data_IF_122256827076
#
_entry.id   IF_122256827076
#
_cell.length_a   1.000
_cell.length_b   1.000
_cell.length_c   1.000
_cell.angle_alpha   90.00
_cell.angle_beta   90.00
_cell.angle_gamma   90.00
#
_symmetry.space_group_name_H-M   'P 1'
#
loop_
_entity.id
_entity.type
_entity.pdbx_description
1 polymer ?
#
# COMPACT_ATOMS: atom_id res chain seq x y z
N UNK A 1 10.12 11.48 -1.37
CA UNK A 1 9.58 11.62 0.00
C UNK A 1 8.92 10.62 0.46
N UNK A 2 8.58 10.31 1.98
CA UNK A 2 7.95 9.58 2.63
C UNK A 2 6.42 9.66 1.94
N UNK A 3 5.76 8.79 2.69
CA UNK A 3 4.51 8.74 2.58
C UNK A 3 3.30 7.46 2.91
N UNK A 4 2.58 7.57 3.57
CA UNK A 4 1.55 6.07 4.10
C UNK A 4 0.87 5.81 3.08
N UNK A 5 1.22 3.84 3.29
CA UNK A 5 1.10 2.92 2.43
C UNK A 5 -0.38 3.14 1.76
N UNK A 6 -1.52 3.59 2.72
CA UNK A 6 -3.00 3.75 2.46
C UNK A 6 -2.95 5.03 1.64
N UNK A 7 -2.00 6.06 1.40
CA UNK A 7 -2.04 7.08 0.86
C UNK A 7 -1.04 6.61 -0.89
N UNK A 8 0.07 5.72 -0.95
CA UNK A 8 0.60 5.24 -1.84
C UNK A 8 -0.19 4.55 -2.74
N UNK A 9 -0.93 3.66 -2.11
CA UNK A 9 -2.04 2.65 -2.92
C UNK A 9 -2.66 4.04 -3.95
N UNK A 10 -3.33 4.90 -2.91
CA UNK A 10 -4.44 5.48 -3.41
C UNK A 10 -3.79 6.73 -4.63
N UNK A 11 -2.33 6.73 -4.62
CA UNK A 11 -1.43 7.77 -5.77
C UNK A 11 -0.57 7.13 -6.76
N UNK A 12 -1.11 5.68 -6.62
CA UNK A 12 -0.29 4.68 -7.48
C UNK A 12 -1.92 4.47 -7.94
N UNK A 13 -3.00 4.98 -7.68
CA UNK A 13 -3.89 3.99 -8.89
C UNK A 13 -4.13 2.22 -8.09
N UNK A 14 -3.70 2.32 -7.02
CA UNK A 14 -3.95 0.51 -6.85
C UNK A 14 -5.68 0.15 -5.83
N UNK A 15 -5.95 1.55 -4.86
CA UNK A 15 -6.81 1.73 -4.76
C UNK A 15 -7.75 2.99 -4.82
N UNK A 16 -9.27 3.00 -4.67
CA UNK A 16 -9.99 3.81 -5.52
C UNK A 16 -10.07 4.98 -4.26
N UNK A 17 -9.78 4.44 -3.13
CA UNK A 17 -9.63 5.69 -1.64
C UNK A 17 -9.15 4.96 -1.13
N UNK A 18 -8.85 6.39 0.04
CA UNK A 18 -7.71 5.57 1.18
C UNK A 18 -8.74 4.43 2.14
N UNK A 19 -10.08 4.32 2.43
CA UNK A 19 -10.63 3.28 3.03
C UNK A 19 -10.52 1.98 2.15
N UNK A 20 -10.63 2.12 0.91
CA UNK A 20 -10.31 0.89 0.22
C UNK A 20 -9.17 0.20 0.25
N UNK A 21 -7.69 1.30 0.39
CA UNK A 21 -6.40 1.47 0.42
C UNK A 21 -6.24 0.34 1.70
N UNK A 22 -6.70 1.28 2.87
CA UNK A 22 -6.74 0.57 4.21
C UNK A 22 -7.20 -1.18 4.45
N UNK A 23 -8.13 -1.50 4.21
CA UNK A 23 -8.89 -3.11 3.55
C UNK A 23 -8.18 -3.58 3.06
N UNK A 24 -7.89 -3.49 1.60
CA UNK A 24 -6.90 -4.38 1.13
C UNK A 24 -5.45 -4.18 1.72
N UNK A 25 -4.57 -3.25 2.46
CA UNK A 25 -3.71 -3.71 2.93
C UNK A 25 -3.80 -4.48 4.43
N UNK A 26 -4.78 -4.57 5.04
CA UNK A 26 -5.07 -5.16 6.18
C UNK A 26 -5.93 -6.52 5.81
N UNK A 27 -5.84 -6.45 4.52
CA UNK A 27 -6.47 -8.10 4.31
C UNK A 27 -5.43 -9.03 3.72
N UNK A 28 -4.22 -8.04 3.90
CA UNK A 28 -2.76 -8.99 3.94
C UNK A 28 -2.37 -8.87 2.21
N UNK A 29 -2.82 -8.09 1.30
CA UNK A 29 -2.78 -8.20 0.02
C UNK A 29 -1.64 -7.65 -0.27
N UNK A 30 -1.06 -6.17 0.45
CA UNK A 30 -0.34 -5.66 0.17
C UNK A 30 1.10 -5.78 0.44
N UNK A 31 2.10 -5.84 -0.76
CA UNK A 31 3.64 -6.14 -0.64
C UNK A 31 4.30 -4.96 -0.93
N UNK A 32 5.19 -4.84 -0.64
CA UNK A 32 6.35 -3.44 -0.69
C UNK A 32 7.70 -3.86 -0.69
N UNK A 33 8.58 -4.22 -1.53
CA UNK A 33 9.65 -4.71 -1.92
C UNK A 33 9.72 -6.10 -1.91
N UNK A 34 8.77 -7.29 -1.86
CA UNK A 34 8.44 -8.42 -1.72
C UNK A 34 7.77 -8.63 -0.28
N UNK A 35 7.59 -7.88 0.63
CA UNK A 35 7.30 -7.78 1.77
C UNK A 35 5.80 -7.71 2.23
N UNK A 36 5.31 -9.00 2.54
CA UNK A 36 3.92 -8.61 3.23
C UNK A 36 3.64 -7.50 4.07
N UNK A 37 2.87 -6.65 4.04
CA UNK A 37 2.43 -5.37 5.23
C UNK A 37 1.18 -5.16 5.06
N UNK A 38 0.74 -5.29 6.39
CA UNK A 38 -0.82 -5.30 6.92
C UNK A 38 -1.17 -4.42 7.68
N UNK A 39 -0.23 -2.88 7.78
CA UNK A 39 -0.59 -1.81 8.27
C UNK A 39 -0.49 -0.11 7.55
N UNK A 40 -1.62 -0.21 7.41
CA UNK A 40 -1.96 1.49 6.45
C UNK A 40 -0.95 2.36 6.67
N UNK A 41 -0.60 2.74 8.03
CA UNK A 41 -0.19 3.72 9.00
C UNK A 41 1.84 3.56 8.34
N UNK A 42 2.32 2.18 8.10
CA UNK A 42 3.24 2.31 7.49
C UNK A 42 3.70 3.12 6.56
N UNK A 43 4.89 4.06 6.88
CA UNK A 43 5.55 4.67 5.87
C UNK A 43 6.68 4.26 5.23
N UNK A 44 6.54 4.38 3.70
CA UNK A 44 7.75 4.21 2.70
C UNK A 44 7.86 5.50 1.84
N UNK A 45 9.22 5.14 1.42
CA UNK A 45 9.52 6.27 0.19
C UNK A 45 8.67 5.97 -1.05
N UNK A 46 7.82 6.69 -1.15
CA UNK A 46 7.18 6.61 -2.61
C UNK A 46 8.11 6.69 -4.26
N UNK A 47 9.48 6.62 -4.29
CA UNK A 47 9.85 6.71 -5.16
C UNK A 47 10.68 5.03 -5.39
N UNK A 48 11.10 4.55 -3.97
CA UNK A 48 11.78 3.73 -4.24
C UNK A 48 10.83 2.41 -3.66
N UNK A 49 9.69 2.42 -3.06
CA UNK A 49 9.09 1.50 -2.80
C UNK A 49 8.37 1.23 -3.82
N UNK A 50 8.59 -0.69 -4.03
CA UNK A 50 8.09 -1.45 -5.12
C UNK A 50 6.87 -1.92 -4.50
N UNK A 51 5.62 -1.34 -4.73
CA UNK A 51 3.79 -1.82 -3.80
C UNK A 51 3.24 -2.37 -4.71
N UNK A 52 3.13 -3.92 -4.76
CA UNK A 52 2.24 -4.68 -5.17
C UNK A 52 1.01 -5.32 -4.30
N UNK A 53 -0.14 -4.99 -5.11
CA UNK A 53 -1.22 -5.75 -4.69
C UNK A 53 -1.41 -7.09 -5.13
N UNK A 54 -1.02 -8.07 -4.62
CA UNK A 54 -1.43 -9.53 -4.63
C UNK A 54 -2.95 -9.88 -4.26
N UNK A 55 -4.15 -10.00 -5.16
CA UNK A 55 -5.28 -10.46 -4.62
C UNK A 55 -5.95 -11.16 -5.61
N UNK A 56 -7.01 -12.12 -5.77
CA UNK A 56 -7.64 -12.61 -6.49
C UNK A 56 -9.02 -12.50 -6.62
#
# INVERSE_FOLDING_TARGET
MKERLDVLLVKKGLAPSREKAKAVIMSGSVYVDGQKEDKAGSVFDEESAQIEVRGH
#
